data_IF_611156896427
#
_entry.id   IF_611156896427
#
_cell.length_a   1.000
_cell.length_b   1.000
_cell.length_c   1.000
_cell.angle_alpha   90.00
_cell.angle_beta   90.00
_cell.angle_gamma   90.00
#
_symmetry.space_group_name_H-M   'P 1'
#
loop_
_entity.id
_entity.type
_entity.pdbx_description
1 polymer ?
#
# COMPACT_ATOMS: atom_id res chain seq x y z
N UNK A 1 -9.02 -48.66 -1.37
CA UNK A 1 -9.62 -47.97 -0.50
C UNK A 1 -9.28 -46.76 -0.50
N UNK A 2 -8.35 -46.98 1.08
CA UNK A 2 -7.65 -46.30 1.85
C UNK A 2 -6.61 -45.29 1.08
N UNK A 3 -5.77 -46.38 0.22
CA UNK A 3 -5.12 -45.67 -0.95
C UNK A 3 -5.67 -44.17 -1.44
N UNK A 4 -6.73 -44.37 -2.01
CA UNK A 4 -7.53 -43.66 -2.96
C UNK A 4 -8.38 -42.42 -2.36
N UNK A 5 -8.77 -42.96 -0.77
CA UNK A 5 -9.24 -41.61 0.06
C UNK A 5 -8.18 -40.69 0.26
N UNK A 6 -6.77 -41.52 0.79
CA UNK A 6 -5.77 -40.05 1.08
C UNK A 6 -5.04 -39.40 -0.01
N UNK A 7 -5.45 -39.96 -1.72
CA UNK A 7 -4.58 -39.07 -2.76
C UNK A 7 -6.05 -38.20 -2.57
N UNK A 8 -7.47 -38.28 -2.84
CA UNK A 8 -8.12 -37.54 -3.08
C UNK A 8 -8.18 -36.58 -1.77
N UNK A 9 -7.88 -36.39 -0.35
CA UNK A 9 -7.80 -35.85 0.94
C UNK A 9 -6.70 -35.20 0.64
N UNK A 10 -5.38 -35.90 0.10
CA UNK A 10 -4.36 -34.74 -0.60
C UNK A 10 -4.69 -33.62 -1.20
N UNK A 11 -5.19 -34.28 -2.70
CA UNK A 11 -5.74 -33.35 -3.62
C UNK A 11 -6.48 -31.88 -3.24
N UNK A 12 -7.80 -32.24 -2.05
CA UNK A 12 -8.62 -31.52 -1.75
C UNK A 12 -8.00 -30.58 -0.63
N UNK A 13 -6.82 -31.07 0.17
CA UNK A 13 -5.80 -30.44 1.01
C UNK A 13 -5.17 -29.06 0.31
N UNK A 14 -4.33 -29.64 -1.16
CA UNK A 14 -3.80 -28.47 -1.89
C UNK A 14 -4.59 -28.02 -2.61
N UNK A 15 -5.53 -28.26 -2.91
CA UNK A 15 -6.94 -27.43 -3.45
C UNK A 15 -7.51 -26.02 -2.36
N UNK A 16 -7.41 -26.78 -1.05
CA UNK A 16 -7.84 -25.37 -0.18
C UNK A 16 -6.66 -24.63 0.42
N UNK A 17 -5.70 -25.04 -0.12
CA UNK A 17 -4.41 -24.17 0.19
C UNK A 17 -3.75 -23.16 -0.57
N UNK A 18 -5.14 -22.89 -2.14
CA UNK A 18 -4.98 -22.00 -2.81
C UNK A 18 -5.99 -20.60 -2.45
N UNK A 19 -5.39 -19.87 -1.95
CA UNK A 19 -6.50 -18.81 -1.70
C UNK A 19 -6.03 -18.06 -0.20
N UNK A 20 -5.35 -18.58 0.62
CA UNK A 20 -4.84 -17.81 1.67
C UNK A 20 -3.55 -17.67 1.69
N UNK A 21 -3.44 -16.44 1.39
CA UNK A 21 -1.85 -15.29 1.05
C UNK A 21 -1.73 -14.02 2.27
N UNK A 22 -0.76 -14.11 2.45
CA UNK A 22 -0.11 -13.00 3.10
C UNK A 22 0.82 -12.39 1.99
N UNK A 23 1.06 -11.30 2.20
CA UNK A 23 2.30 -10.44 1.20
C UNK A 23 2.47 -8.90 1.82
N UNK A 24 4.12 -8.56 1.29
CA UNK A 24 3.78 -7.21 1.36
C UNK A 24 3.75 -6.20 0.52
N UNK A 25 2.69 -5.21 1.08
CA UNK A 25 2.24 -3.96 -0.18
C UNK A 25 3.52 -3.51 -0.59
N UNK A 26 3.92 -3.54 -1.82
CA UNK A 26 4.63 -2.81 -2.27
C UNK A 26 4.98 -1.66 -3.83
N UNK A 27 3.27 -1.72 -4.24
CA UNK A 27 3.70 -0.71 -5.16
C UNK A 27 3.69 -1.30 -6.42
N UNK A 28 3.02 -0.64 -7.95
CA UNK A 28 3.61 0.17 -7.93
C UNK A 28 2.47 1.33 -7.39
N UNK A 29 3.30 2.45 -7.53
CA UNK A 29 3.02 4.10 -7.16
C UNK A 29 2.45 4.37 -8.28
N UNK A 30 0.71 4.53 -8.70
CA UNK A 30 0.24 5.19 -9.92
C UNK A 30 0.29 6.36 -10.06
N UNK A 31 0.03 7.13 -10.86
CA UNK A 31 -0.82 8.81 -11.20
C UNK A 31 -1.15 9.28 -9.71
N UNK A 32 -0.76 10.44 -9.75
CA UNK A 32 -1.50 10.87 -8.17
C UNK A 32 -3.03 11.18 -8.70
N UNK A 33 -3.97 10.45 -7.45
CA UNK A 33 -4.94 10.51 -7.91
C UNK A 33 -6.05 12.13 -7.94
N UNK A 34 -5.07 13.26 -7.30
CA UNK A 34 -5.43 14.31 -7.85
C UNK A 34 -4.23 15.27 -7.73
N UNK A 35 -4.22 16.82 -8.87
CA UNK A 35 -3.45 17.54 -8.11
C UNK A 35 -3.10 18.17 -6.79
N UNK A 36 -2.00 18.51 -6.72
CA UNK A 36 -2.33 19.41 -5.79
C UNK A 36 -2.50 20.48 -5.30
N UNK A 37 -3.75 20.56 -4.48
CA UNK A 37 -4.65 22.27 -4.61
C UNK A 37 -4.07 23.46 -4.04
N UNK A 38 -2.51 23.38 -4.19
CA UNK A 38 -1.74 24.38 -3.98
C UNK A 38 -0.39 24.20 -4.17
N UNK A 39 0.58 24.96 -4.56
CA UNK A 39 1.95 24.34 -4.89
C UNK A 39 2.41 25.51 -3.78
N UNK A 40 3.34 25.11 -3.21
CA UNK A 40 4.68 25.50 -2.53
C UNK A 40 6.01 26.35 -3.27
N UNK A 41 5.77 26.88 -2.69
CA UNK A 41 6.85 28.01 -3.40
C UNK A 41 8.48 27.19 -3.74
N UNK A 42 8.44 26.36 -2.54
CA UNK A 42 10.19 25.65 -1.82
C UNK A 42 10.09 24.43 -3.01
N UNK A 43 11.59 24.17 -2.90
CA UNK A 43 11.97 22.98 -3.36
C UNK A 43 12.01 21.42 -2.08
N UNK A 44 11.55 20.73 -3.18
CA UNK A 44 11.52 19.28 -2.12
C UNK A 44 12.40 19.04 -2.63
N UNK A 45 13.18 17.87 -1.51
CA UNK A 45 13.80 16.29 -1.93
C UNK A 45 13.68 15.57 -1.14
N UNK A 46 13.24 14.39 -1.30
CA UNK A 46 12.91 13.11 -0.85
C UNK A 46 13.50 12.52 -0.54
N UNK A 47 14.15 12.34 0.48
CA UNK A 47 14.64 11.35 1.25
C UNK A 47 14.49 10.07 1.11
N UNK A 48 15.40 9.15 1.23
CA UNK A 48 15.30 7.59 1.25
C UNK A 48 14.00 7.01 2.19
N UNK A 49 13.09 6.21 1.77
CA UNK A 49 12.04 5.98 2.49
C UNK A 49 12.09 4.92 3.54
N UNK A 50 11.85 5.44 4.90
CA UNK A 50 12.11 4.01 5.64
C UNK A 50 11.32 3.44 5.64
N UNK A 51 11.64 2.06 6.35
CA UNK A 51 10.15 0.83 6.07
C UNK A 51 10.77 0.26 8.16
N UNK A 52 9.63 1.06 8.51
CA UNK A 52 9.83 0.23 9.97
C UNK A 52 8.65 -0.83 10.36
N UNK A 53 7.96 -1.53 9.07
CA UNK A 53 7.16 -2.59 9.26
C UNK A 53 7.62 -3.45 9.83
N UNK A 54 7.14 -4.18 11.24
CA UNK A 54 8.15 -4.92 12.14
C UNK A 54 7.68 -6.27 11.15
N UNK A 55 6.54 -6.85 10.17
CA UNK A 55 6.66 -7.38 9.74
C UNK A 55 7.20 -7.81 8.15
N UNK A 56 7.98 -7.11 7.76
CA UNK A 56 8.89 -7.16 7.03
C UNK A 56 10.75 -6.76 7.25
N UNK A 57 11.03 -8.10 6.97
CA UNK A 57 12.37 -8.62 6.72
C UNK A 57 13.21 -7.80 6.44
N UNK A 58 15.15 -7.49 6.99
CA UNK A 58 15.73 -6.29 6.80
C UNK A 58 16.21 -6.12 5.50
N UNK A 59 15.92 -7.27 4.46
CA UNK A 59 16.64 -7.13 2.97
C UNK A 59 15.57 -6.67 2.72
N UNK A 60 14.23 -7.08 2.82
CA UNK A 60 13.23 -7.13 1.91
C UNK A 60 12.80 -5.54 2.70
N UNK A 61 13.47 -4.83 3.43
CA UNK A 61 13.35 -3.36 4.09
C UNK A 61 13.84 -2.70 3.16
N UNK A 62 15.32 -2.87 3.07
CA UNK A 62 16.05 -2.16 1.96
C UNK A 62 15.86 -2.13 0.28
N UNK A 63 15.13 -3.44 -0.39
CA UNK A 63 14.77 -3.18 -1.68
C UNK A 63 13.37 -2.51 -1.68
N UNK A 64 12.64 -2.87 -0.83
CA UNK A 64 11.25 -1.69 -0.85
C UNK A 64 11.72 -0.56 -0.56
N UNK A 65 12.57 -0.09 -0.04
CA UNK A 65 12.95 1.61 0.32
C UNK A 65 13.16 1.93 -0.71
N UNK A 66 14.56 1.66 -1.30
CA UNK A 66 14.76 1.91 -2.58
C UNK A 66 13.65 1.77 -3.91
N UNK A 67 12.91 0.96 -4.11
CA UNK A 67 11.68 0.92 -5.14
C UNK A 67 10.78 1.95 -4.72
N UNK A 68 10.19 2.35 -3.34
CA UNK A 68 9.45 3.33 -3.20
C UNK A 68 9.87 4.51 -2.79
N UNK A 69 11.27 4.73 -2.70
CA UNK A 69 11.90 6.47 -3.11
C UNK A 69 11.57 6.54 -4.43
N UNK A 70 12.28 5.59 -5.86
CA UNK A 70 11.86 5.97 -6.76
C UNK A 70 10.27 6.15 -7.16
N UNK A 71 9.31 5.44 -6.76
CA UNK A 71 8.42 5.48 -7.13
C UNK A 71 7.70 6.76 -6.74
N UNK A 72 8.03 7.65 -5.11
CA UNK A 72 7.26 8.85 -5.04
C UNK A 72 8.06 9.66 -5.26
N UNK A 73 9.90 9.77 -6.04
CA UNK A 73 9.93 11.25 -6.97
C UNK A 73 9.43 11.02 -7.66
N UNK A 74 8.78 9.91 -8.55
CA UNK A 74 7.85 10.49 -9.82
C UNK A 74 6.82 11.01 -9.12
N UNK A 75 5.79 10.38 -8.23
CA UNK A 75 4.87 10.69 -7.62
C UNK A 75 4.80 12.36 -7.48
N UNK A 76 5.45 12.40 -6.54
CA UNK A 76 5.56 14.09 -5.84
C UNK A 76 6.17 15.01 -7.12
N UNK A 77 6.82 14.50 -8.19
CA UNK A 77 6.84 15.34 -8.89
C UNK A 77 6.47 15.75 -10.08
N UNK A 78 5.09 14.90 -10.38
CA UNK A 78 3.86 14.87 -10.85
C UNK A 78 2.69 15.28 -10.57
N UNK A 79 2.79 15.43 -8.79
CA UNK A 79 1.26 15.75 -8.45
C UNK A 79 1.65 17.52 -8.12
N UNK A 80 2.56 17.85 -8.02
CA UNK A 80 2.76 19.27 -8.18
C UNK A 80 2.68 20.01 -6.60
N UNK A 81 3.08 19.18 -5.77
CA UNK A 81 3.15 19.48 -4.30
C UNK A 81 4.02 20.81 -3.95
N UNK A 82 5.04 20.88 -4.47
CA UNK A 82 6.33 21.68 -4.75
C UNK A 82 6.35 22.39 -6.33
N UNK A 83 7.11 23.49 -6.04
CA UNK A 83 7.94 24.29 -7.55
C UNK A 83 8.80 23.18 -8.27
N UNK A 84 9.63 22.47 -7.40
CA UNK A 84 10.46 21.65 -7.95
C UNK A 84 10.48 20.39 -7.04
N UNK A 85 11.02 19.13 -7.67
CA UNK A 85 11.39 18.16 -7.19
C UNK A 85 13.17 17.70 -7.41
N UNK A 86 14.20 17.89 -6.45
CA UNK A 86 15.40 17.75 -6.60
C UNK A 86 15.97 16.49 -6.27
N UNK A 87 16.80 15.62 -7.02
CA UNK A 87 17.48 14.57 -6.69
C UNK A 87 18.96 14.57 -5.45
N UNK A 88 18.57 13.82 -4.39
CA UNK A 88 20.05 13.56 -3.61
C UNK A 88 20.98 13.30 -4.50
N UNK A 89 22.28 13.60 -4.69
CA UNK A 89 22.68 14.56 -3.27
C UNK A 89 22.79 16.05 -3.28
N UNK A 90 22.06 16.69 -4.42
CA UNK A 90 21.89 17.89 -4.24
C UNK A 90 21.65 18.52 -3.18
N UNK A 91 22.48 19.62 -2.21
CA UNK A 91 22.36 20.49 -1.40
C UNK A 91 21.22 21.46 -1.13
N UNK A 92 20.61 21.20 -0.42
CA UNK A 92 18.97 22.10 -0.19
C UNK A 92 19.51 23.69 0.10
N UNK A 93 19.14 24.07 -0.70
CA UNK A 93 18.80 25.88 -0.51
C UNK A 93 18.53 25.81 1.12
N UNK A 94 18.12 27.54 0.76
CA UNK A 94 17.73 28.07 2.39
C UNK A 94 16.63 27.65 2.64
N UNK A 95 15.55 27.73 2.15
CA UNK A 95 14.21 27.10 1.96
C UNK A 95 13.39 26.25 1.52
N UNK A 96 14.72 24.95 0.88
CA UNK A 96 14.20 23.57 0.11
C UNK A 96 13.92 22.58 1.18
N UNK A 97 12.92 21.84 1.56
CA UNK A 97 12.62 21.39 2.51
C UNK A 97 12.81 19.45 2.08
N UNK A 98 13.25 18.52 2.70
CA UNK A 98 13.09 17.45 2.83
C UNK A 98 12.55 16.30 3.42
N UNK A 99 11.64 15.66 2.24
CA UNK A 99 10.46 14.64 2.90
C UNK A 99 11.38 13.69 3.13
N UNK A 100 10.73 13.51 4.43
CA UNK A 100 11.09 11.79 4.91
C UNK A 100 9.92 10.92 5.29
N UNK A 101 9.48 10.09 4.33
CA UNK A 101 8.53 9.02 4.52
C UNK A 101 8.87 7.83 4.92
N UNK A 102 8.14 7.57 6.14
CA UNK A 102 8.15 5.97 6.81
C UNK A 102 7.13 5.04 6.74
N UNK A 103 7.24 3.73 6.26
CA UNK A 103 6.15 2.76 6.17
C UNK A 103 5.83 1.75 7.33
N UNK A 104 4.65 2.34 7.75
CA UNK A 104 5.02 1.62 9.06
C UNK A 104 3.87 0.27 9.37
N UNK A 105 3.20 0.22 8.65
CA UNK A 105 2.46 -1.09 7.86
C UNK A 105 1.96 -1.19 6.65
N UNK A 106 2.72 -2.20 5.83
CA UNK A 106 2.72 -2.75 4.35
C UNK A 106 2.41 -4.20 4.63
N UNK A 107 0.48 -4.06 4.84
CA UNK A 107 -0.01 -5.75 5.31
C UNK A 107 -0.93 -6.22 4.09
N UNK A 108 -0.91 -6.86 3.26
CA UNK A 108 -1.81 -7.05 2.45
C UNK A 108 -1.72 -8.72 2.82
N UNK A 109 -3.60 -8.80 2.71
CA UNK A 109 -4.16 -10.90 2.69
C UNK A 109 -4.93 -10.97 2.49
N UNK A 110 -4.50 -12.19 1.50
CA UNK A 110 -5.95 -13.05 0.61
C UNK A 110 -6.33 -14.12 1.42
N UNK A 111 -7.89 -13.78 2.36
CA UNK A 111 -8.35 -15.55 3.09
C UNK A 111 -9.39 -15.76 2.77
N UNK A 112 -10.17 -16.92 3.45
CA UNK A 112 -11.42 -17.71 2.40
C UNK A 112 -12.49 -16.56 3.14
N UNK A 113 -13.46 -16.23 2.53
CA UNK A 113 -14.23 -15.33 3.40
C UNK A 113 -15.38 -16.27 4.20
N UNK A 114 -15.44 -15.71 5.50
CA UNK A 114 -15.79 -16.72 7.04
C UNK A 114 -17.37 -16.77 6.64
N UNK A 115 -18.12 -16.45 5.74
CA UNK A 115 -19.31 -16.90 5.72
C UNK A 115 -19.50 -17.74 4.38
N UNK A 116 -18.30 -18.05 3.48
CA UNK A 116 -18.51 -19.20 2.66
C UNK A 116 -18.25 -20.58 3.48
N UNK A 117 -17.36 -20.55 3.80
CA UNK A 117 -18.21 -21.99 5.16
C UNK A 117 -19.31 -22.45 5.39
N UNK A 118 -19.72 -21.86 6.24
CA UNK A 118 -21.23 -22.08 6.32
C UNK A 118 -22.47 -21.79 5.25
N UNK A 119 -22.39 -20.88 4.36
CA UNK A 119 -23.07 -20.52 3.30
C UNK A 119 -22.62 -21.28 1.96
N UNK A 120 -21.52 -21.92 1.57
CA UNK A 120 -21.54 -23.01 0.86
C UNK A 120 -22.16 -24.07 1.15
N UNK A 121 -21.91 -24.83 2.13
CA UNK A 121 -22.45 -25.99 2.89
C UNK A 121 -24.10 -25.93 2.52
N UNK A 122 -24.59 -24.63 3.16
CA UNK A 122 -26.02 -24.31 3.32
C UNK A 122 -26.70 -24.37 1.83
N UNK A 123 -25.92 -23.93 0.73
CA UNK A 123 -26.66 -23.57 -0.27
C UNK A 123 -26.10 -24.49 -1.85
N UNK A 124 -25.45 -25.61 -1.00
CA UNK A 124 -24.60 -26.70 -1.94
C UNK A 124 -24.21 -26.11 -3.20
N UNK A 125 -24.25 -25.62 -4.05
CA UNK A 125 -23.37 -24.59 -4.95
C UNK A 125 -24.11 -23.01 -5.31
N UNK A 126 -25.07 -22.67 -5.03
CA UNK A 126 -26.14 -21.54 -5.22
C UNK A 126 -25.07 -20.37 -5.31
N UNK A 127 -24.47 -20.20 -3.49
CA UNK A 127 -23.43 -19.39 -3.83
C UNK A 127 -22.70 -18.72 -4.59
N UNK A 128 -21.58 -19.76 -4.96
CA UNK A 128 -20.84 -19.55 -6.54
C UNK A 128 -22.13 -19.34 -8.05
N UNK A 129 -22.67 -19.93 -7.63
CA UNK A 129 -23.78 -19.19 -9.26
C UNK A 129 -24.19 -17.91 -9.08
N UNK A 130 -24.29 -17.32 -7.62
CA UNK A 130 -25.05 -16.19 -7.66
C UNK A 130 -23.35 -14.95 -7.43
N UNK A 131 -22.19 -15.33 -7.64
CA UNK A 131 -21.08 -14.52 -7.90
C UNK A 131 -21.02 -14.65 -5.84
N UNK A 132 -21.50 -14.80 -4.80
CA UNK A 132 -20.82 -14.58 -3.16
C UNK A 132 -19.71 -14.86 -3.08
N UNK A 133 -19.43 -14.05 -2.13
CA UNK A 133 -18.10 -13.85 -1.77
C UNK A 133 -17.54 -15.08 -1.52
N UNK A 134 -16.20 -15.54 -1.61
CA UNK A 134 -15.47 -16.86 -1.52
C UNK A 134 -14.12 -16.45 -0.69
N UNK A 135 -13.72 -15.14 -1.23
CA UNK A 135 -12.49 -14.61 -0.64
C UNK A 135 -12.65 -13.54 0.12
N UNK A 136 -12.13 -12.60 1.10
CA UNK A 136 -11.81 -11.57 1.65
C UNK A 136 -10.14 -11.13 1.58
N UNK A 137 -10.14 -9.66 0.69
CA UNK A 137 -8.82 -9.05 0.28
C UNK A 137 -8.66 -8.29 1.23
N UNK A 138 -7.94 -8.01 2.42
CA UNK A 138 -7.58 -6.82 3.70
C UNK A 138 -6.44 -6.67 3.40
N UNK A 139 -6.33 -4.85 3.11
CA UNK A 139 -5.11 -4.79 3.12
C UNK A 139 -4.95 -3.45 4.42
N UNK A 140 -3.83 -3.04 4.79
CA UNK A 140 -3.46 -2.60 5.74
C UNK A 140 -2.22 -1.50 5.55
N UNK A 141 -2.23 -0.56 5.12
CA UNK A 141 -0.92 0.20 4.78
C UNK A 141 -1.12 1.70 5.85
N UNK A 142 0.34 1.32 6.59
CA UNK A 142 0.48 3.11 7.00
C UNK A 142 1.81 3.61 7.03
N UNK A 143 1.80 4.95 7.09
CA UNK A 143 2.59 5.54 7.06
C UNK A 143 2.85 6.80 7.45
N UNK A 144 4.18 7.14 7.84
CA UNK A 144 4.21 8.70 7.95
C UNK A 144 5.04 9.91 6.99
N UNK A 145 4.61 11.02 6.94
CA UNK A 145 5.53 12.33 6.55
C UNK A 145 6.10 13.16 7.28
N UNK A 146 7.19 13.54 7.46
CA UNK A 146 8.15 14.22 8.15
C UNK A 146 8.41 14.96 7.09
N UNK A 147 8.03 16.71 7.35
CA UNK A 147 8.59 17.78 6.14
C UNK A 147 9.53 18.09 6.85
N UNK A 148 11.03 18.04 7.10
CA UNK A 148 11.90 18.76 7.61
C UNK A 148 12.74 19.89 6.99
N UNK A 149 13.02 21.11 7.49
CA UNK A 149 14.23 22.20 6.78
C UNK A 149 15.53 21.96 6.64
N UNK A 150 16.18 22.38 6.04
CA UNK A 150 17.82 22.16 5.94
C UNK A 150 18.54 21.57 7.00
N UNK A 151 18.27 22.22 7.85
CA UNK A 151 18.66 22.57 9.44
C UNK A 151 17.95 21.28 9.98
N UNK A 152 17.03 20.30 9.05
CA UNK A 152 16.85 19.20 9.98
C UNK A 152 15.59 19.14 10.94
N UNK A 153 14.96 20.74 11.10
CA UNK A 153 13.95 21.26 11.71
C UNK A 153 12.42 20.63 11.65
N UNK A 154 11.55 19.91 11.97
CA UNK A 154 10.44 19.60 11.77
C UNK A 154 9.37 20.90 11.24
N UNK A 155 9.20 20.55 10.08
CA UNK A 155 8.28 22.01 9.78
C UNK A 155 6.46 21.54 9.82
N UNK A 156 6.56 20.46 9.28
CA UNK A 156 5.04 20.04 8.96
C UNK A 156 5.20 17.71 9.68
N UNK A 157 4.50 17.43 10.03
CA UNK A 157 4.21 15.70 9.91
C UNK A 157 2.74 15.47 9.70
N UNK A 158 2.59 13.84 8.96
CA UNK A 158 1.58 13.68 8.56
C UNK A 158 1.84 12.21 9.00
N UNK A 159 0.73 11.50 9.56
CA UNK A 159 0.35 10.10 10.04
C UNK A 159 -0.75 9.56 9.35
N UNK A 160 -0.83 8.64 8.78
CA UNK A 160 -2.09 8.22 7.82
C UNK A 160 -2.21 6.55 8.02
N UNK A 161 -3.35 6.47 7.60
CA UNK A 161 -3.59 4.63 8.08
C UNK A 161 -5.01 4.33 7.27
N UNK A 162 -4.81 3.63 6.24
CA UNK A 162 -5.49 2.95 4.90
C UNK A 162 -6.13 1.43 4.88
N UNK A 163 -6.54 1.22 5.66
CA UNK A 163 -7.63 0.02 5.85
C UNK A 163 -8.58 -0.51 5.04
N UNK A 164 -8.23 -1.17 4.12
CA UNK A 164 -9.38 -2.17 3.25
C UNK A 164 -9.73 -3.26 3.06
N UNK A 165 -10.99 -3.63 3.42
CA UNK A 165 -11.43 -4.68 2.71
C UNK A 165 -11.93 -4.96 1.92
N UNK A 166 -12.05 -6.18 0.93
CA UNK A 166 -13.02 -6.48 -0.53
C UNK A 166 -13.52 -7.80 -0.35
N UNK A 167 -14.27 -7.92 -0.74
CA UNK A 167 -14.77 -9.34 -0.85
C UNK A 167 -14.71 -9.84 -1.92
N UNK A 168 -14.22 -10.67 -2.68
CA UNK A 168 -14.22 -11.75 -3.82
C UNK A 168 -14.64 -12.94 -4.36
N UNK A 169 -15.65 -12.25 -5.11
CA UNK A 169 -16.46 -14.04 -5.79
C UNK A 169 -15.74 -14.56 -6.99
N UNK A 170 -16.34 -15.72 -7.20
CA UNK A 170 -15.56 -16.30 -8.45
C UNK A 170 -15.67 -15.89 -9.94
N UNK A 171 -16.51 -15.11 -10.03
CA UNK A 171 -16.24 -14.65 -11.21
C UNK A 171 -15.86 -12.91 -11.44
N UNK A 172 -15.60 -12.76 -9.70
CA UNK A 172 -15.01 -11.05 -10.18
C UNK A 172 -13.38 -11.07 -10.40
N UNK A 173 -13.66 -9.95 -11.18
CA UNK A 173 -11.75 -9.53 -11.75
C UNK A 173 -10.52 -10.09 -11.02
N UNK A 174 -10.90 -9.69 -9.51
CA UNK A 174 -9.79 -9.69 -8.26
C UNK A 174 -9.99 -11.32 -8.36
N UNK A 175 -10.78 -12.06 -8.28
CA UNK A 175 -10.14 -13.79 -8.40
C UNK A 175 -9.05 -14.00 -9.38
N UNK A 176 -9.08 -13.28 -10.76
CA UNK A 176 -8.13 -13.63 -11.65
C UNK A 176 -7.25 -13.17 -11.05
N UNK A 177 -6.90 -12.02 -10.80
CA UNK A 177 -5.85 -10.74 -10.90
C UNK A 177 -6.35 -9.71 -9.45
N UNK A 178 -5.51 -10.17 -8.62
CA UNK A 178 -5.52 -9.98 -7.07
C UNK A 178 -5.14 -8.67 -6.97
N UNK A 179 -5.32 -7.55 -6.52
CA UNK A 179 -5.36 -5.92 -6.99
C UNK A 179 -4.05 -6.01 -5.29
N UNK A 180 -2.44 -6.30 -6.05
CA UNK A 180 -1.81 -6.25 -4.57
C UNK A 180 -1.23 -4.82 -3.88
N UNK A 181 -2.33 -4.41 -3.29
CA UNK A 181 -2.13 -3.31 -2.72
C UNK A 181 -2.11 -1.75 -3.44
N UNK A 182 -2.05 -1.77 -4.50
CA UNK A 182 -1.41 -0.87 -5.01
C UNK A 182 -1.95 0.32 -5.19
N UNK A 183 -3.26 0.20 -5.33
CA UNK A 183 -4.58 1.72 -5.03
C UNK A 183 -4.03 2.18 -3.66
N UNK A 184 -4.07 1.24 -2.43
CA UNK A 184 -3.99 1.74 -0.88
C UNK A 184 -2.61 2.44 -0.69
N UNK A 185 -2.27 2.08 -0.96
CA UNK A 185 -0.61 2.60 -0.79
C UNK A 185 -0.78 3.85 -1.91
N UNK A 186 -1.48 3.97 -2.97
CA UNK A 186 -1.33 5.41 -4.03
C UNK A 186 -2.51 6.39 -3.05
N UNK A 187 -3.51 5.97 -2.25
CA UNK A 187 -4.41 7.07 -1.51
C UNK A 187 -3.15 6.93 -0.16
N UNK A 188 -2.61 6.26 0.52
CA UNK A 188 -1.83 6.57 1.70
C UNK A 188 -1.06 7.95 1.31
N UNK A 189 -0.15 8.04 0.51
CA UNK A 189 0.42 8.49 0.05
C UNK A 189 0.09 10.11 -0.44
N UNK A 190 -1.29 10.10 -1.18
CA UNK A 190 -1.81 11.15 -1.30
C UNK A 190 -2.41 11.94 -0.12
N UNK A 191 -3.20 11.16 0.92
CA UNK A 191 -3.13 11.71 2.36
C UNK A 191 -2.06 11.78 3.02
N UNK A 192 -1.11 11.31 3.11
CA UNK A 192 0.26 11.84 4.08
C UNK A 192 0.47 13.41 2.75
N UNK A 193 0.46 13.26 2.02
CA UNK A 193 1.25 14.73 0.78
C UNK A 193 0.25 15.47 1.12
N UNK A 194 -1.25 15.38 0.97
CA UNK A 194 -1.69 16.90 1.35
C UNK A 194 -1.91 16.90 2.93
N UNK A 195 -2.18 16.09 3.82
CA UNK A 195 -2.08 16.22 5.20
C UNK A 195 -0.89 17.03 5.86
N UNK A 196 0.75 17.05 5.47
CA UNK A 196 1.29 16.98 5.39
C UNK A 196 2.06 18.44 4.92
N UNK A 197 1.32 19.40 3.82
CA UNK A 197 1.85 20.38 3.15
C UNK A 197 0.34 20.94 3.82
N UNK A 198 -0.59 21.02 3.34
CA UNK A 198 -2.16 21.47 4.57
C UNK A 198 -1.32 22.52 5.82
N UNK A 199 -0.27 21.72 6.24
CA UNK A 199 0.00 22.15 7.43
C UNK A 199 1.48 22.84 7.78
N UNK A 200 2.34 22.64 6.76
CA UNK A 200 2.95 23.48 5.82
C UNK A 200 2.83 25.05 6.55
N UNK A 201 3.76 25.64 6.91
CA UNK A 201 3.96 27.13 7.65
C UNK A 201 3.83 27.78 6.21
N UNK A 202 2.79 28.53 5.96
CA UNK A 202 2.83 29.74 4.76
C UNK A 202 4.00 30.73 4.85
N UNK A 203 3.96 31.11 3.90
CA UNK A 203 5.50 31.97 3.31
C UNK A 203 4.60 33.38 3.86
#
# INVERSE_FOLDING_TARGET
MLKTLLRATALVATLSMTGCVSYTVTGPIGAPLHPASTTSPRSAQIADVSVTASDVNDANKTAISRSLTVQLNQYVRTAGYFKQITEYPTRLGENDVSLKFNMTSLKGHRGVHPGYFPGALLTLTIWIWVNGPIYVDTFDVAGDLVIVDRDGKQLASAKEEVKFERNVGLYGREYWAPTMGAKQLNELVAQLLDSATAKLPKE
#
